data_IF_025701529667
#
_entry.id   IF_025701529667
#
_cell.length_a   1.000
_cell.length_b   1.000
_cell.length_c   1.000
_cell.angle_alpha   90.00
_cell.angle_beta   90.00
_cell.angle_gamma   90.00
#
_symmetry.space_group_name_H-M   'P 1'
#
loop_
_entity.id
_entity.type
_entity.pdbx_description
1 polymer ?
#
# COMPACT_ATOMS: atom_id res chain seq x y z
N UNK A 1 -22.39 -2.50 41.37
CA UNK A 1 -21.12 -3.34 41.26
C UNK A 1 -19.89 -3.53 42.08
N UNK A 2 -20.25 -1.64 42.71
CA UNK A 2 -18.73 -1.91 43.68
C UNK A 2 -19.34 -2.36 44.53
N UNK A 3 -20.26 -2.02 45.37
CA UNK A 3 -21.03 -2.68 46.30
C UNK A 3 -20.66 -4.27 46.96
N UNK A 4 -21.12 -4.92 45.58
CA UNK A 4 -21.28 -6.42 46.06
C UNK A 4 -19.41 -6.92 45.69
N UNK A 5 -18.60 -6.15 45.67
CA UNK A 5 -16.96 -6.49 45.50
C UNK A 5 -16.59 -6.60 46.32
N UNK A 6 -16.95 -5.51 47.35
CA UNK A 6 -16.22 -4.95 48.67
C UNK A 6 -16.73 -5.47 49.95
N UNK A 7 -15.90 -6.18 50.63
CA UNK A 7 -16.06 -6.91 51.90
C UNK A 7 -16.40 -6.30 52.83
N UNK A 8 -17.27 -6.05 53.74
CA UNK A 8 -17.91 -5.31 54.93
C UNK A 8 -16.77 -5.08 55.84
N UNK A 9 -15.46 -5.30 55.74
CA UNK A 9 -14.52 -4.66 56.69
C UNK A 9 -13.70 -4.44 55.64
N UNK A 10 -13.16 -2.79 54.73
CA UNK A 10 -12.73 -2.63 54.21
C UNK A 10 -11.82 -1.63 55.23
N UNK A 11 -10.78 -2.13 55.77
CA UNK A 11 -9.24 -1.10 56.41
C UNK A 11 -8.94 -0.42 55.40
N UNK A 12 -8.55 0.89 56.11
CA UNK A 12 -8.04 1.76 55.20
C UNK A 12 -6.66 1.47 55.42
N UNK A 13 -5.65 0.89 54.04
CA UNK A 13 -4.17 0.91 54.29
C UNK A 13 -3.76 2.34 54.03
N UNK A 14 -3.28 2.77 55.31
CA UNK A 14 -2.95 4.24 55.76
C UNK A 14 -1.17 3.78 55.05
N UNK A 15 -0.95 4.00 53.76
CA UNK A 15 0.49 3.79 53.37
C UNK A 15 0.91 5.21 53.28
N UNK A 16 1.87 5.62 53.61
CA UNK A 16 3.24 6.37 53.72
C UNK A 16 2.74 7.08 52.14
N UNK A 17 3.08 6.62 51.23
CA UNK A 17 2.99 7.28 50.00
C UNK A 17 1.52 7.50 49.17
N UNK A 18 0.35 6.77 49.70
CA UNK A 18 -1.32 7.61 49.65
C UNK A 18 -0.94 8.75 51.17
N UNK A 19 -0.61 8.78 51.83
CA UNK A 19 -0.66 9.87 52.59
C UNK A 19 -0.28 11.46 51.68
N UNK A 20 0.87 11.07 51.52
CA UNK A 20 2.20 11.88 50.50
C UNK A 20 1.23 12.69 49.32
N UNK A 21 0.50 11.34 48.74
CA UNK A 21 -0.04 12.06 47.61
C UNK A 21 -1.73 13.07 47.82
N UNK A 22 -2.52 12.23 49.27
CA UNK A 22 -3.86 12.69 49.39
C UNK A 22 -3.24 14.38 49.89
N UNK A 23 -2.72 14.13 50.57
CA UNK A 23 -1.54 15.52 51.09
C UNK A 23 -1.58 16.94 50.19
N UNK A 24 -1.15 15.91 49.45
CA UNK A 24 -0.09 17.14 47.87
C UNK A 24 -1.53 17.39 47.23
N UNK A 25 -2.75 16.61 46.48
CA UNK A 25 -3.86 16.67 46.10
C UNK A 25 -4.84 17.57 46.79
N UNK A 26 -5.20 17.56 48.62
CA UNK A 26 -5.76 18.41 48.88
C UNK A 26 -5.21 19.47 48.69
N UNK A 27 -4.17 19.93 49.00
CA UNK A 27 -3.16 21.26 49.12
C UNK A 27 -3.54 22.01 47.73
N UNK A 28 -3.24 21.10 46.22
CA UNK A 28 -3.58 21.84 45.40
C UNK A 28 -5.23 21.79 44.91
N UNK A 29 -5.77 21.11 45.31
CA UNK A 29 -7.35 21.59 45.50
C UNK A 29 -7.32 22.39 46.21
N UNK A 30 -7.41 23.09 47.16
CA UNK A 30 -7.75 23.71 47.77
C UNK A 30 -6.86 25.32 47.42
N UNK A 31 -6.11 25.50 46.95
CA UNK A 31 -5.20 26.84 45.66
C UNK A 31 -5.99 26.80 44.17
N UNK A 32 -6.54 25.94 43.92
CA UNK A 32 -7.17 25.56 42.74
C UNK A 32 -8.73 26.48 43.23
N UNK A 33 -9.38 25.37 44.14
CA UNK A 33 -10.58 26.53 44.02
C UNK A 33 -10.43 27.76 44.81
N UNK A 34 -9.22 28.37 45.84
CA UNK A 34 -9.09 29.63 46.06
C UNK A 34 -9.28 30.43 45.26
N UNK A 35 -8.24 30.43 43.90
CA UNK A 35 -8.50 31.12 42.56
C UNK A 35 -9.16 30.42 41.73
N UNK A 36 -10.45 29.56 41.67
CA UNK A 36 -11.15 29.25 40.93
C UNK A 36 -11.37 29.65 39.57
N UNK A 37 -11.16 30.63 39.48
CA UNK A 37 -11.68 31.93 37.41
C UNK A 37 -10.11 31.89 37.11
N UNK A 38 -8.84 31.65 37.69
CA UNK A 38 -7.89 31.60 37.48
C UNK A 38 -7.46 30.29 36.98
N UNK A 39 -7.93 29.34 38.16
CA UNK A 39 -7.70 27.78 37.24
C UNK A 39 -8.92 27.89 36.38
N UNK A 40 -10.11 27.90 36.20
CA UNK A 40 -11.32 27.63 34.70
C UNK A 40 -10.14 28.48 33.68
N UNK A 41 -9.68 29.76 33.79
CA UNK A 41 -8.91 30.42 32.39
C UNK A 41 -8.24 29.74 32.28
N UNK A 42 -6.95 29.02 33.22
CA UNK A 42 -6.09 28.04 32.86
C UNK A 42 -6.25 27.12 31.76
N UNK A 43 -7.17 26.20 32.33
CA UNK A 43 -8.01 25.11 31.55
C UNK A 43 -8.57 25.54 30.61
N UNK A 44 -9.27 26.18 30.06
CA UNK A 44 -9.99 26.86 29.01
C UNK A 44 -8.88 26.72 28.00
N UNK A 45 -7.89 27.64 28.44
CA UNK A 45 -6.52 27.81 27.72
C UNK A 45 -6.07 26.62 27.37
N UNK A 46 -5.63 26.17 27.81
CA UNK A 46 -5.20 24.72 27.79
C UNK A 46 -6.16 23.95 27.04
N UNK A 47 -7.15 23.38 27.34
CA UNK A 47 -8.12 22.82 26.37
C UNK A 47 -8.01 23.46 24.24
N UNK A 48 -8.25 24.91 24.84
CA UNK A 48 -8.20 25.48 23.46
C UNK A 48 -7.07 25.60 22.82
N UNK A 49 -6.05 25.32 23.42
CA UNK A 49 -4.51 25.14 22.62
C UNK A 49 -4.49 23.82 22.36
N UNK A 50 -4.90 23.04 23.18
CA UNK A 50 -5.17 21.44 22.58
C UNK A 50 -5.89 21.30 21.71
N UNK A 51 -7.43 21.67 21.94
CA UNK A 51 -7.77 21.53 20.24
C UNK A 51 -7.35 22.00 18.79
N UNK A 52 -6.61 23.49 19.15
CA UNK A 52 -6.11 24.03 17.98
C UNK A 52 -4.93 22.91 17.50
N UNK A 53 -3.92 22.35 18.39
CA UNK A 53 -3.03 21.39 18.05
C UNK A 53 -3.27 20.54 17.59
N UNK A 54 -4.37 19.75 17.62
CA UNK A 54 -5.19 18.67 17.59
C UNK A 54 -5.55 18.80 15.69
N UNK A 55 -5.71 20.01 15.88
CA UNK A 55 -6.56 20.36 14.16
C UNK A 55 -4.38 20.28 13.35
N UNK A 56 -3.55 19.94 13.99
CA UNK A 56 -2.49 19.72 12.89
C UNK A 56 -2.04 18.23 13.26
N UNK A 57 -2.42 17.22 13.82
CA UNK A 57 -2.33 16.53 13.37
C UNK A 57 -3.08 15.49 12.53
N UNK A 58 -2.14 15.09 11.48
CA UNK A 58 -2.59 14.05 10.61
C UNK A 58 -3.12 12.85 10.82
N UNK A 59 -4.28 12.27 10.15
CA UNK A 59 -5.11 11.32 10.18
C UNK A 59 -4.80 10.28 9.31
N UNK A 60 -3.65 9.37 9.88
CA UNK A 60 -3.68 7.76 9.21
C UNK A 60 -4.45 6.82 9.44
N UNK A 61 -5.11 6.29 8.29
CA UNK A 61 -6.33 5.01 8.55
C UNK A 61 -5.19 4.03 9.26
N UNK A 62 -4.40 3.86 9.27
CA UNK A 62 -3.29 3.01 9.88
C UNK A 62 -1.75 3.05 10.06
N UNK A 63 -1.56 2.93 11.18
CA UNK A 63 -0.20 3.28 11.40
C UNK A 63 0.77 2.44 10.30
N UNK A 64 2.19 2.81 9.80
CA UNK A 64 2.59 2.19 8.88
C UNK A 64 3.22 1.17 9.98
N UNK A 65 3.29 0.09 9.66
CA UNK A 65 3.80 -1.52 10.22
C UNK A 65 4.98 -0.99 9.52
N UNK A 66 6.35 -1.71 10.22
CA UNK A 66 7.58 -2.04 10.02
C UNK A 66 7.42 -3.24 9.53
N UNK A 67 7.57 -4.00 8.22
CA UNK A 67 7.08 -5.75 7.76
C UNK A 67 8.35 -6.06 7.99
N UNK A 68 9.70 -5.23 7.76
CA UNK A 68 11.18 -5.95 7.89
C UNK A 68 11.18 -6.56 6.28
N UNK A 69 10.43 -5.95 5.11
CA UNK A 69 10.40 -6.01 3.82
C UNK A 69 10.02 -4.82 3.02
N UNK A 70 10.53 -4.88 1.78
CA UNK A 70 9.86 -3.62 0.75
C UNK A 70 9.53 -4.48 -0.78
N UNK A 71 8.15 -4.04 -0.89
CA UNK A 71 7.47 -4.45 -2.09
C UNK A 71 7.88 -3.58 -3.04
N UNK A 72 8.21 -4.15 -4.63
CA UNK A 72 8.23 -2.81 -5.53
C UNK A 72 7.42 -3.21 -6.45
N UNK A 73 6.84 -2.78 -7.26
CA UNK A 73 5.93 -3.33 -8.49
C UNK A 73 6.87 -1.91 -8.97
N UNK A 74 6.72 -2.58 -10.53
CA UNK A 74 7.59 -2.21 -11.80
C UNK A 74 6.30 -2.31 -12.84
N UNK A 75 5.92 -1.35 -13.12
CA UNK A 75 4.83 -1.39 -14.30
C UNK A 75 5.52 -0.56 -15.84
N UNK A 76 5.62 -1.63 -16.66
CA UNK A 76 6.41 -1.12 -18.04
C UNK A 76 5.39 -0.82 -18.87
N UNK A 77 5.37 -0.61 -20.32
CA UNK A 77 4.71 -0.49 -21.38
C UNK A 77 3.92 -1.89 -21.64
N UNK A 78 2.32 -1.73 -21.33
CA UNK A 78 1.26 -2.58 -21.92
C UNK A 78 1.85 -3.52 -23.46
N UNK A 79 2.39 -3.13 -24.08
CA UNK A 79 2.92 -4.14 -25.80
C UNK A 79 3.80 -5.00 -24.84
N UNK A 80 4.77 -5.33 -24.03
CA UNK A 80 5.82 -5.68 -23.98
C UNK A 80 5.71 -7.04 -23.70
N UNK A 81 6.33 -7.96 -24.68
CA UNK A 81 6.52 -9.52 -24.65
C UNK A 81 6.90 -9.93 -23.35
N UNK A 82 6.56 -11.03 -22.73
CA UNK A 82 6.91 -12.24 -21.79
C UNK A 82 8.15 -11.80 -21.09
N UNK A 83 8.83 -12.38 -22.47
CA UNK A 83 10.50 -12.61 -22.63
C UNK A 83 11.21 -11.20 -22.20
N UNK A 84 10.60 -10.39 -22.59
CA UNK A 84 11.38 -8.77 -22.41
C UNK A 84 11.59 -8.62 -20.65
N UNK A 85 10.04 -8.69 -20.37
CA UNK A 85 9.49 -8.64 -18.94
C UNK A 85 10.63 -9.35 -18.15
N UNK A 86 10.75 -10.68 -18.27
CA UNK A 86 11.28 -11.47 -17.81
C UNK A 86 13.25 -11.32 -17.54
N UNK A 87 13.61 -11.05 -18.89
CA UNK A 87 14.95 -9.98 -19.12
C UNK A 87 15.14 -9.49 -17.93
N UNK A 88 14.35 -8.19 -17.79
CA UNK A 88 13.78 -6.73 -17.22
C UNK A 88 14.01 -7.36 -15.36
N UNK A 89 12.94 -7.92 -15.28
CA UNK A 89 13.19 -8.28 -14.06
C UNK A 89 14.33 -9.20 -13.60
N UNK A 90 15.33 -9.74 -14.11
CA UNK A 90 16.57 -10.56 -13.50
C UNK A 90 17.54 -9.49 -13.79
N UNK A 91 17.36 -8.33 -14.35
CA UNK A 91 18.52 -7.35 -14.46
C UNK A 91 17.77 -6.07 -13.04
N UNK A 92 16.79 -5.73 -12.63
CA UNK A 92 16.55 -5.28 -11.75
C UNK A 92 16.19 -6.32 -10.43
N UNK A 93 15.95 -7.29 -10.86
CA UNK A 93 16.36 -8.23 -9.26
C UNK A 93 18.11 -8.25 -8.95
N UNK A 94 19.11 -8.27 -10.23
CA UNK A 94 20.81 -8.14 -9.83
C UNK A 94 20.94 -6.81 -9.25
N UNK A 95 20.27 -6.04 -9.67
CA UNK A 95 20.61 -4.53 -9.12
C UNK A 95 20.14 -4.32 -7.76
N UNK A 96 18.68 -4.35 -7.40
CA UNK A 96 18.18 -5.30 -5.75
C UNK A 96 18.99 -5.84 -5.23
N UNK A 97 19.42 -7.13 -5.35
CA UNK A 97 20.65 -7.83 -4.66
C UNK A 97 22.29 -6.86 -4.29
N UNK A 98 22.72 -6.34 -5.06
CA UNK A 98 23.61 -5.76 -5.10
C UNK A 98 24.07 -4.63 -3.51
N UNK A 99 22.44 -4.37 -3.05
CA UNK A 99 22.31 -3.74 -2.04
C UNK A 99 22.86 -4.45 -0.44
N UNK A 100 24.24 -4.32 0.45
CA UNK A 100 24.14 -4.87 1.08
C UNK A 100 23.17 -5.10 2.13
N UNK A 101 22.19 -4.04 2.58
CA UNK A 101 20.68 -4.27 3.39
C UNK A 101 20.16 -5.35 2.78
N UNK A 102 19.90 -5.88 1.78
CA UNK A 102 19.31 -7.02 0.93
C UNK A 102 19.12 -8.37 1.03
N UNK A 103 18.64 -9.10 1.86
CA UNK A 103 18.82 -10.14 2.41
C UNK A 103 18.17 -11.44 0.99
N UNK A 104 17.29 -11.20 0.55
CA UNK A 104 16.96 -11.76 -0.56
C UNK A 104 15.98 -11.41 -1.28
N UNK A 105 15.57 -11.72 -2.63
CA UNK A 105 14.71 -10.67 -3.72
C UNK A 105 14.21 -11.95 -4.90
N UNK A 106 12.77 -11.89 -4.40
CA UNK A 106 11.88 -12.77 -5.14
C UNK A 106 11.49 -11.39 -6.17
N UNK A 107 10.93 -11.85 -7.51
CA UNK A 107 10.23 -11.66 -8.15
C UNK A 107 9.04 -12.40 -9.41
N UNK A 108 7.99 -11.74 -9.36
CA UNK A 108 6.94 -12.39 -9.99
C UNK A 108 6.52 -11.43 -11.35
N UNK A 109 6.51 -12.01 -12.32
CA UNK A 109 6.58 -11.04 -13.44
C UNK A 109 4.81 -11.82 -14.24
N UNK A 110 4.26 -10.85 -14.47
CA UNK A 110 2.72 -11.11 -14.86
C UNK A 110 1.93 -11.69 -13.88
N UNK A 111 0.65 -12.05 -14.18
CA UNK A 111 -0.01 -13.27 -13.40
C UNK A 111 0.07 -14.52 -13.08
N UNK A 112 -0.49 -15.41 -12.49
CA UNK A 112 -0.45 -16.48 -12.12
C UNK A 112 -1.40 -17.56 -13.00
N UNK A 113 -1.21 -18.61 -13.38
CA UNK A 113 -2.10 -19.32 -14.49
C UNK A 113 -3.42 -19.84 -13.83
N UNK A 114 -3.70 -19.44 -12.72
CA UNK A 114 -5.07 -19.60 -11.82
C UNK A 114 -6.09 -18.42 -12.02
N UNK A 115 -5.92 -17.67 -12.71
CA UNK A 115 -6.72 -16.71 -13.05
C UNK A 115 -6.86 -15.19 -11.83
N UNK A 116 -6.48 -15.76 -10.80
CA UNK A 116 -6.72 -15.17 -9.76
C UNK A 116 -6.23 -13.38 -9.55
N UNK A 117 -5.83 -13.30 -10.83
CA UNK A 117 -4.78 -11.83 -10.94
C UNK A 117 -5.13 -11.42 -12.36
N UNK A 118 -5.77 -10.16 -12.33
CA UNK A 118 -6.15 -10.10 -13.72
C UNK A 118 -4.67 -8.90 -14.84
N UNK A 119 -3.66 -9.15 -14.28
CA UNK A 119 -2.09 -8.15 -14.39
C UNK A 119 -2.43 -8.61 -15.96
N UNK A 120 -1.19 -8.18 -16.33
CA UNK A 120 -0.22 -8.47 -17.78
C UNK A 120 0.88 -8.30 -17.82
N UNK A 121 1.68 -9.00 -18.26
CA UNK A 121 3.30 -9.23 -18.85
C UNK A 121 3.73 -7.54 -18.26
N UNK A 122 3.14 -6.36 -18.62
CA UNK A 122 3.76 -5.61 -18.31
C UNK A 122 3.96 -5.05 -16.12
N UNK A 123 3.32 -5.91 -15.69
CA UNK A 123 3.69 -5.71 -14.18
C UNK A 123 4.93 -6.90 -13.82
N UNK A 124 5.61 -5.90 -13.14
CA UNK A 124 6.71 -7.16 -12.12
C UNK A 124 6.60 -6.60 -10.89
N UNK A 125 6.34 -7.76 -10.08
CA UNK A 125 6.23 -7.44 -8.61
C UNK A 125 7.61 -8.22 -7.96
N UNK A 126 8.62 -7.09 -7.01
CA UNK A 126 9.85 -7.59 -6.11
C UNK A 126 8.77 -7.82 -5.08
N UNK A 127 9.12 -8.85 -3.85
CA UNK A 127 9.42 -8.86 -2.56
C UNK A 127 11.14 -9.03 -2.60
N UNK A 128 11.49 -8.02 -1.61
CA UNK A 128 12.81 -7.68 -1.35
C UNK A 128 12.93 -7.85 0.53
N UNK A 129 13.19 -9.15 0.70
CA UNK A 129 14.20 -9.34 2.29
C UNK A 129 14.81 -8.12 2.32
N UNK A 130 14.83 -7.26 3.24
CA UNK A 130 16.00 -6.73 4.20
C UNK A 130 16.35 -7.30 5.79
N UNK A 131 17.43 -6.50 5.63
CA UNK A 131 18.18 -7.60 7.22
C UNK A 131 17.61 -6.43 8.00
N UNK A 132 17.61 -6.54 9.17
CA UNK A 132 17.20 -5.66 10.46
C UNK A 132 17.84 -4.45 10.16
N UNK A 133 17.58 -3.17 10.36
CA UNK A 133 18.18 -2.07 10.49
C UNK A 133 19.34 -1.39 11.05
N UNK A 134 19.11 -2.45 12.88
CA UNK A 134 20.09 -2.53 13.40
C UNK A 134 21.64 -3.10 13.19
N UNK A 135 21.37 -4.14 12.25
CA UNK A 135 22.35 -4.88 11.63
C UNK A 135 23.07 -3.88 10.59
N UNK A 136 22.60 -2.76 10.07
CA UNK A 136 23.19 -2.01 8.71
C UNK A 136 24.37 -1.78 9.36
N UNK A 137 25.23 -1.63 8.42
CA UNK A 137 26.31 -1.21 8.32
C UNK A 137 26.61 0.42 7.97
N UNK A 138 25.65 0.49 6.98
CA UNK A 138 25.76 1.92 6.03
C UNK A 138 25.14 2.85 7.01
N UNK A 139 24.47 3.16 8.23
CA UNK A 139 24.16 3.69 9.12
C UNK A 139 22.56 4.36 8.30
N UNK A 140 21.94 3.98 7.22
CA UNK A 140 20.68 4.59 6.23
C UNK A 140 19.33 3.90 7.04
N UNK A 141 18.20 4.77 7.05
CA UNK A 141 17.72 4.66 6.96
C UNK A 141 16.74 3.88 6.30
N UNK A 142 15.38 2.93 6.46
CA UNK A 142 14.98 1.99 5.55
C UNK A 142 13.80 3.51 4.14
N UNK A 143 14.05 4.21 4.53
CA UNK A 143 13.35 5.24 3.62
C UNK A 143 14.38 6.02 2.95
N UNK A 144 15.93 6.34 3.07
CA UNK A 144 16.78 6.49 2.42
C UNK A 144 17.46 4.88 1.35
N UNK A 145 16.99 3.50 2.29
CA UNK A 145 17.19 2.68 1.19
C UNK A 145 16.00 2.85 0.12
N UNK A 146 15.10 3.33 0.80
CA UNK A 146 14.47 2.86 -0.79
C UNK A 146 14.86 4.16 -1.84
N UNK A 147 14.84 5.21 -1.11
CA UNK A 147 15.60 6.22 -2.49
C UNK A 147 16.67 5.97 -3.07
N UNK A 148 17.07 5.27 -2.57
CA UNK A 148 18.87 4.85 -3.41
C UNK A 148 18.19 3.53 -4.35
N UNK A 149 17.65 2.58 -4.05
CA UNK A 149 16.83 2.07 -4.64
C UNK A 149 15.92 2.11 -5.50
N UNK A 150 15.30 2.85 -5.67
CA UNK A 150 14.09 3.87 -6.61
C UNK A 150 15.17 4.30 -7.41
N UNK A 151 16.22 5.20 -7.15
CA UNK A 151 17.54 6.22 -8.13
C UNK A 151 18.04 5.30 -8.85
N UNK A 152 18.37 3.82 -8.06
CA UNK A 152 19.24 3.01 -8.82
C UNK A 152 18.25 2.00 -10.12
N UNK A 153 17.10 2.36 -9.79
CA UNK A 153 16.11 1.67 -11.05
C UNK A 153 15.46 2.32 -12.00
N UNK A 154 15.40 3.30 -11.86
CA UNK A 154 14.80 4.73 -12.81
C UNK A 154 15.95 4.71 -13.89
N UNK A 155 16.88 4.67 -13.87
CA UNK A 155 18.04 5.00 -14.86
C UNK A 155 17.47 3.59 -16.14
N UNK A 156 16.53 3.09 -15.80
CA UNK A 156 15.32 2.19 -16.68
C UNK A 156 14.52 3.04 -17.51
N UNK A 157 14.53 4.27 -18.71
CA UNK A 157 13.23 4.90 -19.13
C UNK A 157 11.99 3.75 -19.57
N UNK A 158 11.24 4.74 -19.05
CA UNK A 158 9.68 4.30 -19.50
C UNK A 158 9.07 2.98 -18.63
N UNK A 159 9.53 2.94 -17.13
CA UNK A 159 9.10 2.01 -16.13
C UNK A 159 8.72 2.96 -15.12
N UNK A 160 7.79 2.71 -14.87
CA UNK A 160 6.81 3.40 -13.44
C UNK A 160 7.55 2.55 -12.30
N UNK A 161 8.10 3.22 -10.86
CA UNK A 161 7.95 2.21 -10.10
C UNK A 161 7.14 2.81 -8.53
N UNK A 162 6.33 1.57 -7.68
CA UNK A 162 6.22 2.10 -6.44
C UNK A 162 6.81 1.46 -5.78
N UNK A 163 6.66 1.50 -4.19
CA UNK A 163 7.29 1.74 -3.53
C UNK A 163 6.38 1.08 -2.06
N UNK A 164 6.31 -0.24 -1.87
CA UNK A 164 5.32 0.11 -0.61
C UNK A 164 5.39 -1.24 0.51
N UNK A 165 4.95 -1.74 1.05
CA UNK A 165 5.00 -3.03 1.94
C UNK A 165 3.97 -4.01 1.85
N UNK A 166 4.10 -5.22 1.93
CA UNK A 166 2.80 -6.55 1.46
C UNK A 166 1.64 -6.05 2.01
N UNK A 167 1.53 -6.06 3.46
CA UNK A 167 0.75 -5.79 3.81
C UNK A 167 -0.37 -4.36 3.87
N UNK A 168 0.66 -3.51 3.89
CA UNK A 168 0.16 -1.72 3.18
C UNK A 168 -0.38 -2.75 2.23
N UNK A 169 -0.47 -2.75 0.97
CA UNK A 169 -0.52 -2.82 -0.43
C UNK A 169 -1.80 -3.73 -0.16
N UNK A 170 -1.96 -4.64 0.33
CA UNK A 170 -3.35 -5.89 0.45
C UNK A 170 -4.02 -5.00 1.17
N UNK A 171 -3.93 -4.14 2.28
CA UNK A 171 -4.76 -3.03 3.22
C UNK A 171 -5.93 -2.00 2.51
N UNK A 172 -4.57 -1.46 1.31
CA UNK A 172 -5.23 -0.62 0.40
C UNK A 172 -6.26 -0.89 -0.62
N UNK A 173 -5.51 -2.48 -1.03
CA UNK A 173 -5.92 -2.69 -1.84
C UNK A 173 -7.53 -3.12 -1.72
N UNK A 174 -7.74 -3.88 -0.30
CA UNK A 174 -9.37 -4.39 0.21
C UNK A 174 -9.72 -3.01 0.33
N UNK A 175 -9.29 -2.03 0.62
CA UNK A 175 -10.26 -1.02 1.31
C UNK A 175 -10.45 -0.05 -0.18
N UNK A 176 -9.84 0.55 -1.08
CA UNK A 176 -9.79 1.02 -2.34
C UNK A 176 -10.16 0.49 -3.89
N UNK A 177 -10.04 -0.85 -3.75
CA UNK A 177 -9.92 -1.27 -4.95
C UNK A 177 -8.62 -1.18 -5.71
N UNK A 178 -7.21 -0.79 -4.98
CA UNK A 178 -6.23 -0.41 -5.65
C UNK A 178 -4.64 -0.37 -4.93
N UNK A 179 -3.82 -1.11 -5.46
CA UNK A 179 -2.78 -0.94 -4.67
C UNK A 179 -2.29 0.87 -4.64
N UNK A 180 -2.25 1.41 -3.52
CA UNK A 180 -1.91 3.08 -3.17
C UNK A 180 -3.29 3.57 -2.35
N UNK A 181 -2.29 4.24 -1.42
CA UNK A 181 -2.96 5.40 -0.69
C UNK A 181 -4.13 6.42 -1.39
N UNK A 182 -3.92 6.94 -2.62
CA UNK A 182 -5.27 7.37 -3.38
C UNK A 182 -5.43 6.82 -4.42
N UNK A 183 -6.54 6.79 -4.85
CA UNK A 183 -6.88 6.45 -5.92
C UNK A 183 -7.94 7.13 -6.65
N UNK A 184 -7.38 7.87 -8.04
CA UNK A 184 -8.80 8.84 -8.73
C UNK A 184 -9.24 8.12 -9.63
N UNK A 185 -10.42 7.69 -9.67
CA UNK A 185 -11.24 6.64 -10.45
C UNK A 185 -11.66 7.57 -11.64
N UNK A 186 -11.29 7.67 -13.06
CA UNK A 186 -12.15 8.41 -13.86
C UNK A 186 -13.13 7.24 -14.74
N UNK A 187 -14.38 7.62 -14.74
CA UNK A 187 -15.32 7.14 -15.65
C UNK A 187 -15.76 7.54 -16.66
N UNK A 188 -16.09 6.72 -17.75
CA UNK A 188 -16.62 7.40 -19.14
C UNK A 188 -16.99 6.61 -19.86
N UNK A 189 -17.92 6.53 -20.95
CA UNK A 189 -18.06 5.74 -21.86
C UNK A 189 -16.88 5.52 -23.40
N UNK A 190 -15.89 6.36 -23.27
CA UNK A 190 -15.15 6.26 -24.49
C UNK A 190 -13.50 6.17 -23.58
N UNK A 191 -12.90 5.11 -24.04
CA UNK A 191 -11.57 4.53 -22.79
C UNK A 191 -10.65 5.82 -23.06
N UNK A 192 -10.35 6.27 -24.87
CA UNK A 192 -9.69 7.02 -24.96
C UNK A 192 -9.98 8.36 -24.54
N UNK A 193 -10.91 9.18 -24.37
CA UNK A 193 -11.18 10.31 -23.88
C UNK A 193 -10.79 10.21 -22.33
N UNK A 194 -11.42 9.03 -21.84
CA UNK A 194 -11.05 8.71 -20.08
C UNK A 194 -9.65 8.23 -19.80
N UNK A 195 -8.48 7.93 -20.99
CA UNK A 195 -7.12 8.05 -20.25
C UNK A 195 -6.73 9.47 -20.66
N UNK A 196 -7.33 10.11 -21.66
CA UNK A 196 -6.65 11.34 -21.75
C UNK A 196 -6.82 12.09 -20.35
N UNK A 197 -7.94 12.11 -19.98
CA UNK A 197 -7.86 12.81 -18.63
C UNK A 197 -7.19 12.77 -17.76
N UNK A 198 -7.51 11.06 -17.20
CA UNK A 198 -6.27 10.29 -16.39
C UNK A 198 -5.35 10.86 -16.39
N UNK A 199 -4.69 11.35 -17.60
CA UNK A 199 -3.31 11.94 -18.29
C UNK A 199 -3.17 13.17 -17.40
N UNK A 200 -4.05 13.93 -17.85
CA UNK A 200 -4.35 15.38 -17.47
C UNK A 200 -4.15 15.53 -16.46
N UNK A 201 -4.64 14.64 -15.28
CA UNK A 201 -5.13 15.08 -13.81
C UNK A 201 -3.66 14.49 -13.10
N UNK A 202 -3.05 13.21 -14.44
CA UNK A 202 -1.46 12.82 -13.35
C UNK A 202 -0.49 14.21 -13.30
N UNK A 203 -0.57 15.26 -14.61
CA UNK A 203 0.24 15.65 -14.49
C UNK A 203 -0.07 16.98 -13.95
N UNK A 204 -1.11 17.42 -13.52
CA UNK A 204 -1.74 18.19 -12.24
C UNK A 204 -1.19 17.89 -11.09
N UNK A 205 -1.26 16.07 -10.36
CA UNK A 205 -1.32 15.81 -9.43
C UNK A 205 0.36 16.16 -8.91
N UNK A 206 1.19 15.87 -10.33
CA UNK A 206 2.45 15.74 -9.91
C UNK A 206 3.21 17.74 -9.55
N UNK A 207 2.20 18.32 -9.58
CA UNK A 207 2.49 19.52 -9.49
C UNK A 207 2.29 19.79 -8.00
N UNK A 208 1.91 19.08 -7.03
CA UNK A 208 0.96 19.40 -5.96
C UNK A 208 2.30 18.57 -5.02
N UNK A 209 2.95 19.21 -4.08
CA UNK A 209 4.05 19.01 -2.79
C UNK A 209 3.42 17.73 -1.89
N UNK A 210 4.05 16.55 -2.02
CA UNK A 210 4.10 15.76 -1.20
C UNK A 210 3.02 14.65 -1.79
N UNK A 211 2.79 14.19 -3.33
CA UNK A 211 2.61 13.30 -3.67
C UNK A 211 3.98 12.96 -4.83
N UNK A 212 4.31 11.55 -4.16
CA UNK A 212 5.05 10.53 -4.49
C UNK A 212 4.27 9.31 -5.08
N UNK A 213 5.55 8.44 -6.55
CA UNK A 213 4.44 7.17 -6.61
C UNK A 213 3.38 7.51 -7.31
N UNK A 214 3.83 9.24 -8.51
CA UNK A 214 2.57 8.68 -8.93
C UNK A 214 2.43 8.06 -10.06
N UNK A 215 1.43 6.97 -10.52
CA UNK A 215 1.18 5.99 -11.95
C UNK A 215 -0.12 6.35 -12.64
N UNK A 216 -0.32 6.17 -13.56
CA UNK A 216 -1.63 5.94 -14.65
C UNK A 216 -1.75 4.13 -15.22
N UNK A 217 -2.93 3.68 -14.57
CA UNK A 217 -3.17 2.37 -14.90
C UNK A 217 -3.64 2.74 -16.44
N UNK A 218 -3.33 2.51 -16.95
CA UNK A 218 -3.97 2.64 -18.68
C UNK A 218 -4.26 1.39 -18.54
N UNK A 219 -5.82 1.19 -19.53
CA UNK A 219 -6.60 0.13 -20.19
C UNK A 219 -6.42 -0.14 -21.73
N UNK A 220 -5.99 0.89 -22.65
CA UNK A 220 -5.38 0.51 -23.33
C UNK A 220 -3.75 0.57 -23.91
N UNK A 221 -4.26 0.09 -25.37
CA UNK A 221 -3.12 -0.96 -26.19
C UNK A 221 -2.22 -2.20 -25.54
N UNK A 222 -3.31 -2.84 -24.79
CA UNK A 222 -3.40 -4.73 -24.88
C UNK A 222 -3.90 -5.39 -26.09
N UNK A 223 -3.01 -5.39 -26.71
CA UNK A 223 -3.44 -6.37 -28.01
C UNK A 223 -4.18 -7.00 -27.50
N UNK A 224 -5.38 -8.02 -27.70
CA UNK A 224 -6.36 -9.17 -27.46
C UNK A 224 -6.06 -9.80 -29.07
N UNK A 225 -6.48 -11.07 -28.68
CA UNK A 225 -6.94 -11.87 -30.35
C UNK A 225 -8.51 -12.35 -29.73
N UNK A 226 -9.17 -12.25 -30.69
CA UNK A 226 -10.13 -12.70 -30.20
C UNK A 226 -10.61 -13.73 -31.40
N UNK A 227 -11.29 -14.48 -31.07
CA UNK A 227 -11.82 -15.90 -31.81
C UNK A 227 -13.07 -16.10 -32.23
N UNK A 228 -13.63 -15.69 -33.43
CA UNK A 228 -15.04 -16.04 -33.40
C UNK A 228 -15.55 -17.54 -34.23
N UNK A 229 -15.98 -18.04 -33.61
CA UNK A 229 -16.31 -19.13 -34.22
C UNK A 229 -17.90 -19.10 -34.92
N UNK A 230 -17.40 -19.04 -36.04
CA UNK A 230 -18.79 -19.61 -37.22
C UNK A 230 -19.95 -21.01 -36.76
N UNK A 231 -20.60 -20.79 -36.10
CA UNK A 231 -21.61 -21.51 -35.65
C UNK A 231 -22.20 -22.32 -36.53
N UNK A 232 -22.45 -21.74 -37.66
CA UNK A 232 -23.44 -22.54 -39.07
C UNK A 232 -22.08 -23.42 -39.84
N UNK A 233 -20.76 -23.33 -39.53
CA UNK A 233 -20.09 -24.17 -39.95
C UNK A 233 -19.32 -25.28 -38.82
N UNK A 234 -19.29 -24.84 -37.71
CA UNK A 234 -19.79 -25.87 -36.80
C UNK A 234 -20.64 -27.21 -37.00
N UNK A 235 -21.92 -26.58 -37.49
CA UNK A 235 -23.10 -27.21 -37.14
C UNK A 235 -23.05 -28.33 -38.50
N UNK A 236 -22.41 -27.52 -39.62
CA UNK A 236 -22.26 -28.39 -40.92
C UNK A 236 -21.39 -29.34 -41.02
N UNK A 237 -19.98 -29.14 -40.52
CA UNK A 237 -19.03 -30.39 -39.86
C UNK A 237 -19.48 -31.38 -38.85
N UNK A 238 -20.51 -30.70 -37.93
CA UNK A 238 -20.98 -31.92 -36.98
C UNK A 238 -20.03 -31.92 -35.84
N UNK A 239 -19.04 -30.26 -35.78
CA UNK A 239 -18.45 -29.84 -34.17
C UNK A 239 -19.16 -29.25 -33.69
N UNK A 240 -18.48 -29.74 -32.08
CA UNK A 240 -19.34 -29.50 -30.71
C UNK A 240 -18.74 -28.01 -30.36
N UNK A 241 -19.20 -26.60 -30.26
CA UNK A 241 -18.64 -25.56 -29.99
C UNK A 241 -17.82 -26.03 -28.90
N UNK A 242 -17.73 -26.43 -27.83
CA UNK A 242 -17.06 -27.01 -26.39
C UNK A 242 -15.51 -28.11 -27.01
N UNK A 243 -15.58 -28.32 -27.95
CA UNK A 243 -14.48 -29.00 -28.37
C UNK A 243 -13.71 -28.01 -28.89
N UNK A 244 -13.93 -27.03 -30.06
CA UNK A 244 -13.66 -26.08 -30.01
C UNK A 244 -12.84 -25.73 -29.17
N UNK A 245 -13.15 -24.70 -28.59
CA UNK A 245 -12.82 -24.03 -27.36
C UNK A 245 -12.01 -24.72 -26.58
N UNK A 246 -12.41 -26.15 -26.07
CA UNK A 246 -11.19 -26.71 -25.11
C UNK A 246 -9.61 -26.92 -26.16
N UNK A 247 -9.82 -27.17 -27.47
CA UNK A 247 -8.66 -27.28 -28.22
C UNK A 247 -7.85 -25.33 -28.33
N UNK A 248 -8.89 -24.96 -28.74
CA UNK A 248 -8.14 -23.03 -28.56
C UNK A 248 -7.44 -23.20 -26.92
N UNK A 249 -8.10 -23.13 -25.89
CA UNK A 249 -7.67 -23.14 -24.56
C UNK A 249 -6.22 -23.78 -24.38
N UNK A 250 -6.43 -25.21 -24.55
CA UNK A 250 -4.89 -25.86 -24.67
C UNK A 250 -4.19 -25.57 -25.55
N UNK A 251 -4.33 -24.93 -27.01
CA UNK A 251 -3.16 -24.51 -28.20
C UNK A 251 -2.60 -23.10 -27.44
N UNK A 252 -3.78 -22.29 -27.08
CA UNK A 252 -3.65 -20.79 -26.89
C UNK A 252 -3.08 -20.42 -25.65
N UNK A 253 -4.74 -20.67 -24.77
CA UNK A 253 -4.26 -20.68 -23.40
C UNK A 253 -3.42 -21.35 -22.29
N UNK A 254 -2.71 -22.82 -22.84
CA UNK A 254 -1.90 -23.02 -21.89
C UNK A 254 -2.31 -24.10 -21.42
N UNK A 255 -3.44 -24.71 -21.34
CA UNK A 255 -4.59 -25.79 -20.48
C UNK A 255 -3.85 -26.90 -20.51
N UNK A 256 -3.65 -27.50 -20.04
CA UNK A 256 -2.90 -28.93 -19.39
C UNK A 256 -3.89 -30.17 -20.27
N UNK A 257 -3.36 -30.80 -21.17
CA UNK A 257 -4.25 -31.80 -22.21
C UNK A 257 -4.66 -32.76 -21.06
#
# INVERSE_FOLDING_TARGET
LSAMLLKKNVREKNNRFLRFVNEKSSALFDVCYAYRKVTITIATLVAVVGLYAFSFLGTEFLPQLNEGSIYIRATLPQSIALDESVKLANKMRAKLRSFPEVKQVMSQTGRPNDGTDATGFYNIEFHVDIYPEKDWESGFTKLELIDKMQHELEISPGIDFNFSQPITDNVEEAASGVKGSIAVKVFGKDLYESEKKAVDIYKILGTVDGIEDLGVIRNIGQPELRIELDENKLARYGVAKEDVQSIIEMAIGGKSA
#
